data_IF_740918666145
#
_entry.id   IF_740918666145
#
_cell.length_a   1.000
_cell.length_b   1.000
_cell.length_c   1.000
_cell.angle_alpha   90.00
_cell.angle_beta   90.00
_cell.angle_gamma   90.00
#
_symmetry.space_group_name_H-M   'P 1'
#
loop_
_entity.id
_entity.type
_entity.pdbx_description
1 polymer ?
#
# COMPACT_ATOMS: atom_id res chain seq x y z
N UNK A 1 -15.77 29.78 55.50
CA UNK A 1 -14.54 29.19 54.42
C UNK A 1 -14.59 27.70 54.49
N UNK A 2 -15.05 26.69 55.70
CA UNK A 2 -15.05 25.43 55.16
C UNK A 2 -16.03 24.86 54.18
N UNK A 3 -17.25 25.03 53.87
CA UNK A 3 -18.40 24.90 53.15
C UNK A 3 -18.26 25.18 51.12
N UNK A 4 -17.11 26.21 51.51
CA UNK A 4 -16.68 26.64 50.00
C UNK A 4 -15.51 25.72 49.40
N UNK A 5 -14.87 25.42 49.87
CA UNK A 5 -13.92 24.64 49.82
C UNK A 5 -13.81 22.90 49.66
N UNK A 6 -15.14 22.20 50.14
CA UNK A 6 -15.67 21.25 50.39
C UNK A 6 -16.41 21.14 49.10
N UNK A 7 -17.29 21.87 48.28
CA UNK A 7 -17.99 22.10 47.16
C UNK A 7 -17.40 22.42 45.64
N UNK A 8 -15.97 22.90 45.54
CA UNK A 8 -14.90 22.55 44.77
C UNK A 8 -14.65 21.85 44.91
N UNK A 9 -13.60 21.03 45.81
CA UNK A 9 -13.10 19.48 45.84
C UNK A 9 -14.44 18.83 44.98
N UNK A 10 -15.54 18.44 45.37
CA UNK A 10 -16.36 17.51 44.61
C UNK A 10 -16.49 18.26 43.51
N UNK A 11 -16.89 19.26 42.62
CA UNK A 11 -16.51 19.81 41.23
C UNK A 11 -15.32 19.17 40.58
N UNK A 12 -14.40 19.60 41.20
CA UNK A 12 -12.75 19.23 40.91
C UNK A 12 -12.99 17.42 40.60
N UNK A 13 -13.30 17.03 41.67
CA UNK A 13 -13.45 15.48 41.29
C UNK A 13 -14.75 14.41 40.51
N UNK A 14 -15.53 15.59 40.07
CA UNK A 14 -16.51 15.24 39.04
C UNK A 14 -15.84 15.65 37.46
N UNK A 15 -15.28 16.69 37.36
CA UNK A 15 -15.10 17.05 36.40
C UNK A 15 -13.67 16.19 36.50
N UNK A 16 -12.59 15.44 36.93
CA UNK A 16 -11.74 14.46 36.73
C UNK A 16 -12.60 13.19 36.64
N UNK A 17 -13.21 13.03 36.73
CA UNK A 17 -13.91 11.80 36.30
C UNK A 17 -14.99 11.62 34.97
N UNK A 18 -14.92 12.82 34.61
CA UNK A 18 -15.50 13.57 33.71
C UNK A 18 -14.10 13.20 32.33
N UNK A 19 -13.27 13.53 32.38
CA UNK A 19 -11.88 13.36 31.96
C UNK A 19 -11.50 12.19 31.55
N UNK A 20 -11.82 11.14 32.56
CA UNK A 20 -11.40 9.53 32.85
C UNK A 20 -11.93 8.69 32.10
N UNK A 21 -13.40 8.94 31.74
CA UNK A 21 -14.27 7.92 31.06
C UNK A 21 -14.67 8.63 29.42
N UNK A 22 -13.64 8.70 28.60
CA UNK A 22 -14.22 8.77 27.66
C UNK A 22 -14.80 7.37 26.97
N UNK A 23 -15.73 7.30 27.14
CA UNK A 23 -16.80 6.38 27.52
C UNK A 23 -16.72 6.00 25.59
N UNK A 24 -16.77 4.22 25.59
CA UNK A 24 -17.05 3.80 24.40
C UNK A 24 -17.40 4.15 23.57
N UNK A 25 -18.66 4.99 23.69
CA UNK A 25 -19.84 5.59 22.90
C UNK A 25 -19.29 7.05 22.14
N UNK A 26 -18.40 7.34 23.03
CA UNK A 26 -17.98 8.61 22.66
C UNK A 26 -16.84 8.51 21.14
N UNK A 27 -15.78 7.52 21.59
CA UNK A 27 -15.13 7.20 20.68
C UNK A 27 -15.66 6.21 19.23
N UNK A 28 -17.00 5.47 19.04
CA UNK A 28 -17.80 5.32 18.22
C UNK A 28 -18.11 6.19 17.37
N UNK A 29 -18.78 7.26 18.51
CA UNK A 29 -19.61 8.49 17.56
C UNK A 29 -18.45 9.44 16.89
N UNK A 30 -17.00 9.77 17.49
CA UNK A 30 -16.01 10.12 16.94
C UNK A 30 -15.28 9.52 15.28
N UNK A 31 -15.63 8.16 15.67
CA UNK A 31 -15.05 7.17 14.12
C UNK A 31 -16.34 7.27 13.44
N UNK A 32 -17.48 7.09 13.48
CA UNK A 32 -18.33 7.65 12.58
C UNK A 32 -18.08 8.76 11.88
N UNK A 33 -18.09 10.05 12.62
CA UNK A 33 -17.94 11.32 12.29
C UNK A 33 -16.83 11.14 11.23
N UNK A 34 -15.35 10.72 11.23
CA UNK A 34 -14.18 10.50 10.90
C UNK A 34 -14.88 9.36 9.60
N UNK A 35 -15.47 8.50 9.50
CA UNK A 35 -15.46 8.27 8.48
C UNK A 35 -16.68 8.65 7.29
N UNK A 36 -17.54 9.65 7.63
CA UNK A 36 -18.54 10.18 7.20
C UNK A 36 -18.38 11.38 6.26
N UNK A 37 -16.98 11.51 6.91
CA UNK A 37 -15.93 12.88 6.64
C UNK A 37 -15.34 12.45 5.14
N UNK A 38 -14.32 11.26 5.45
CA UNK A 38 -13.74 10.14 4.54
C UNK A 38 -14.63 9.95 3.00
N UNK A 39 -15.88 9.75 3.64
CA UNK A 39 -16.80 9.03 2.53
C UNK A 39 -16.99 10.56 1.48
N UNK A 40 -16.83 11.56 1.80
CA UNK A 40 -17.41 13.19 1.32
C UNK A 40 -16.24 13.52 -0.07
N UNK A 41 -14.73 12.77 0.82
CA UNK A 41 -13.56 12.55 -0.34
C UNK A 41 -13.36 11.52 -1.72
N UNK A 42 -14.66 10.44 -1.49
CA UNK A 42 -14.19 9.59 -2.61
C UNK A 42 -14.85 9.90 -3.85
N UNK A 43 -14.38 8.83 -4.48
CA UNK A 43 -13.40 8.12 -4.53
C UNK A 43 -12.15 8.56 -4.47
N UNK A 44 -10.85 7.82 -3.80
CA UNK A 44 -10.05 8.51 -3.87
C UNK A 44 -9.01 7.24 -5.01
N UNK A 45 -8.30 8.27 -5.79
CA UNK A 45 -7.34 7.54 -6.86
C UNK A 45 -6.31 6.74 -6.60
N UNK A 46 -6.15 5.62 -6.63
CA UNK A 46 -4.59 4.98 -6.35
C UNK A 46 -3.92 4.24 -7.20
N UNK A 47 -3.82 4.88 -7.91
CA UNK A 47 -3.21 4.77 -9.54
C UNK A 47 -3.76 3.66 -10.22
N UNK A 48 -3.20 2.65 -10.79
CA UNK A 48 -3.55 1.68 -11.86
C UNK A 48 -4.13 0.97 -11.12
N UNK A 49 -4.21 0.75 -10.17
CA UNK A 49 -4.42 -0.14 -9.27
C UNK A 49 -5.80 -0.30 -8.61
N UNK A 50 -6.43 0.61 -9.15
CA UNK A 50 -7.60 1.12 -8.84
C UNK A 50 -8.12 2.13 -7.63
N UNK A 51 -9.32 1.94 -6.86
CA UNK A 51 -9.67 3.67 -6.14
C UNK A 51 -10.41 2.84 -4.73
N UNK A 52 -10.07 3.73 -3.67
CA UNK A 52 -10.72 3.75 -2.73
C UNK A 52 -12.20 4.19 -2.87
N UNK A 53 -13.47 3.30 -3.10
CA UNK A 53 -14.63 3.69 -3.35
C UNK A 53 -15.63 3.98 -2.31
N UNK A 54 -15.50 3.10 -1.41
CA UNK A 54 -16.45 3.66 0.09
C UNK A 54 -15.77 3.46 1.06
N UNK A 55 -16.21 4.27 2.29
CA UNK A 55 -15.78 3.46 3.61
C UNK A 55 -17.14 3.51 4.35
N UNK A 56 -17.24 2.62 5.10
CA UNK A 56 -18.48 2.55 5.83
C UNK A 56 -18.07 1.74 7.35
N UNK A 57 -18.66 2.53 8.47
CA UNK A 57 -18.68 2.03 10.03
C UNK A 57 -20.19 1.65 10.35
N UNK A 58 -20.48 0.26 10.41
CA UNK A 58 -21.25 -0.27 10.80
C UNK A 58 -20.91 -1.51 11.86
N UNK A 59 -21.73 -1.52 12.76
CA UNK A 59 -21.89 -2.99 13.74
C UNK A 59 -20.33 -3.57 14.06
N UNK A 60 -19.89 -1.87 14.34
CA UNK A 60 -18.24 -1.70 15.04
C UNK A 60 -17.37 -2.67 13.96
N UNK A 61 -17.47 -2.46 13.04
CA UNK A 61 -17.00 -2.76 11.86
C UNK A 61 -16.64 -1.51 10.72
N UNK A 62 -14.98 -0.85 10.59
CA UNK A 62 -14.72 0.00 9.47
C UNK A 62 -14.94 -0.69 8.15
N UNK A 63 -15.17 -0.96 7.20
CA UNK A 63 -15.30 -1.59 5.67
C UNK A 63 -14.45 -0.47 5.23
N UNK A 64 -13.08 -0.41 4.25
CA UNK A 64 -12.85 -0.04 3.17
C UNK A 64 -12.77 -0.81 2.05
N UNK A 65 -13.38 -0.83 1.00
CA UNK A 65 -13.66 -0.78 -0.05
C UNK A 65 -13.14 -0.60 -1.63
N UNK A 66 -12.42 -1.12 -2.32
CA UNK A 66 -11.44 -0.76 -3.21
C UNK A 66 -12.02 -1.41 -4.28
N UNK A 67 -12.04 -0.50 -5.48
CA UNK A 67 -12.59 -0.83 -6.35
C UNK A 67 -11.23 -1.45 -7.46
N UNK A 68 -10.88 -2.72 -8.04
CA UNK A 68 -9.57 -2.86 -8.40
C UNK A 68 -9.58 -2.82 -9.79
N UNK A 69 -8.89 -2.74 -10.53
CA UNK A 69 -8.42 -3.22 -11.92
C UNK A 69 -7.98 -5.06 -12.18
N UNK A 70 -8.93 -5.21 -12.63
CA UNK A 70 -8.70 -6.90 -12.37
C UNK A 70 -7.98 -7.57 -13.47
N UNK A 71 -7.54 -6.74 -14.16
CA UNK A 71 -6.10 -6.51 -15.66
C UNK A 71 -5.14 -7.15 -15.04
N UNK A 72 -5.14 -6.47 -13.64
CA UNK A 72 -4.23 -6.08 -12.87
C UNK A 72 -3.79 -6.74 -11.43
N UNK A 73 -5.02 -7.38 -10.73
CA UNK A 73 -5.06 -7.78 -9.81
C UNK A 73 -5.57 -9.00 -9.62
N UNK A 74 -5.32 -10.17 -9.27
CA UNK A 74 -6.32 -11.34 -8.97
C UNK A 74 -6.83 -11.77 -7.54
N UNK A 75 -8.30 -11.07 -7.51
CA UNK A 75 -9.21 -11.06 -6.64
C UNK A 75 -9.03 -12.37 -5.83
N UNK A 76 -9.11 -13.74 -6.82
CA UNK A 76 -9.34 -14.88 -5.53
C UNK A 76 -7.62 -15.23 -4.96
N UNK A 77 -6.36 -14.46 -5.56
CA UNK A 77 -5.11 -14.54 -4.74
C UNK A 77 -5.21 -13.79 -3.90
N UNK A 78 -6.05 -12.13 -3.83
CA UNK A 78 -6.22 -11.83 -2.46
C UNK A 78 -6.61 -12.37 -0.71
N UNK A 79 -7.53 -13.31 -1.10
CA UNK A 79 -8.49 -14.53 0.18
C UNK A 79 -7.10 -15.39 -0.24
N UNK A 80 -6.74 -16.09 -1.07
CA UNK A 80 -5.32 -17.22 -0.87
C UNK A 80 -4.18 -16.02 0.24
N UNK A 81 -3.62 -15.75 -0.09
CA UNK A 81 -2.54 -14.62 0.48
C UNK A 81 -3.55 -13.69 1.72
N UNK A 82 -4.45 -13.54 2.45
CA UNK A 82 -4.68 -12.70 3.08
C UNK A 82 -3.90 -12.09 4.11
N UNK A 83 -3.26 -13.17 5.06
CA UNK A 83 -1.86 -12.43 5.88
C UNK A 83 -0.84 -12.42 5.57
N UNK A 84 -0.70 -11.87 4.16
CA UNK A 84 0.46 -10.96 3.28
C UNK A 84 -0.33 -9.75 2.91
N UNK A 85 -1.59 -9.73 2.64
CA UNK A 85 -2.57 -8.60 2.93
C UNK A 85 -2.18 -7.56 4.13
N UNK A 86 -2.80 -8.56 4.56
CA UNK A 86 -2.77 -7.95 6.38
C UNK A 86 -1.21 -7.78 6.64
N UNK A 87 -0.21 -7.84 6.38
CA UNK A 87 1.12 -7.56 6.55
C UNK A 87 1.49 -6.74 6.04
N UNK A 88 0.87 -6.45 4.29
CA UNK A 88 1.52 -5.43 3.36
C UNK A 88 0.23 -3.98 4.24
N UNK A 89 -0.60 -4.45 4.30
CA UNK A 89 -1.48 -3.04 4.89
C UNK A 89 -1.05 -2.29 6.26
N UNK A 90 -0.54 -3.28 7.64
CA UNK A 90 0.38 -2.85 8.42
C UNK A 90 1.62 -1.92 8.11
N UNK A 91 2.59 -2.58 7.10
CA UNK A 91 3.37 -1.86 6.80
C UNK A 91 3.23 -0.38 5.98
N UNK A 92 2.11 -0.34 5.31
CA UNK A 92 2.06 0.78 4.78
C UNK A 92 1.39 1.58 5.86
N UNK A 93 0.09 1.43 6.77
CA UNK A 93 0.02 1.94 7.83
C UNK A 93 1.02 3.07 9.17
N UNK A 94 2.46 1.94 9.31
CA UNK A 94 2.98 2.45 9.85
C UNK A 94 4.05 3.54 9.32
N UNK A 95 3.75 3.84 8.15
CA UNK A 95 4.38 4.52 7.58
C UNK A 95 3.60 6.22 6.90
N UNK A 96 2.17 5.54 6.97
CA UNK A 96 1.42 6.90 6.90
C UNK A 96 0.60 7.41 7.97
N UNK A 97 1.10 8.68 7.93
CA UNK A 97 0.60 8.96 9.81
C UNK A 97 -1.14 9.27 10.01
N UNK A 98 -1.95 9.28 8.81
CA UNK A 98 -3.16 9.73 8.65
C UNK A 98 -4.13 7.60 9.05
N UNK A 99 -3.08 7.23 8.40
CA UNK A 99 -3.36 5.83 8.42
C UNK A 99 -3.64 5.63 9.87
N UNK A 100 -2.21 5.46 10.45
CA UNK A 100 -2.24 5.32 11.79
C UNK A 100 -3.07 5.91 12.44
N UNK A 101 -3.52 7.48 12.50
CA UNK A 101 -4.33 7.79 13.38
C UNK A 101 -5.27 6.63 13.01
N UNK A 102 -5.86 7.03 11.93
CA UNK A 102 -7.40 6.34 11.54
C UNK A 102 -7.34 4.61 12.07
N UNK A 103 -6.44 4.11 12.21
CA UNK A 103 -5.96 2.55 12.90
C UNK A 103 -6.23 2.68 14.11
N UNK A 104 -5.49 3.93 14.90
CA UNK A 104 -5.98 3.84 16.35
C UNK A 104 -7.12 4.24 16.92
N UNK A 105 -7.82 5.61 15.93
CA UNK A 105 -9.13 5.64 16.17
C UNK A 105 -10.18 4.49 16.11
N UNK A 106 -10.16 3.11 15.11
CA UNK A 106 -10.80 2.02 14.68
C UNK A 106 -10.24 1.47 15.94
N UNK A 107 -9.46 0.63 17.05
CA UNK A 107 -9.02 0.21 17.91
C UNK A 107 -9.22 0.69 19.13
N UNK A 108 -9.06 2.09 19.22
CA UNK A 108 -9.77 3.25 20.37
C UNK A 108 -11.53 2.58 20.48
N UNK A 109 -12.14 2.80 19.19
CA UNK A 109 -13.56 2.33 19.37
C UNK A 109 -13.71 0.83 19.65
N UNK A 110 -12.69 0.33 19.82
CA UNK A 110 -12.95 -1.51 19.69
C UNK A 110 -13.98 -2.03 18.13
N UNK A 111 -13.41 -1.19 17.61
CA UNK A 111 -13.90 -1.70 16.05
C UNK A 111 -12.89 -2.78 15.49
N UNK A 112 -13.25 -3.51 14.24
CA UNK A 112 -12.52 -4.27 13.71
C UNK A 112 -12.06 -3.50 12.16
N UNK A 113 -11.59 -3.51 11.46
CA UNK A 113 -11.47 -3.22 9.86
C UNK A 113 -11.28 -4.51 9.13
N UNK A 114 -12.01 -4.12 7.84
CA UNK A 114 -12.25 -5.40 6.93
C UNK A 114 -11.80 -4.54 5.40
N UNK A 115 -10.84 -4.87 4.97
CA UNK A 115 -10.35 -4.59 3.27
C UNK A 115 -11.33 -5.21 2.48
N UNK A 116 -11.70 -4.54 1.86
CA UNK A 116 -12.29 -4.88 1.06
C UNK A 116 -12.49 -4.97 -0.49
N UNK A 117 -12.09 -6.07 -1.24
CA UNK A 117 -11.17 -5.75 -2.58
C UNK A 117 -12.52 -6.05 -3.87
N UNK A 118 -13.37 -5.11 -4.63
CA UNK A 118 -14.46 -5.50 -5.78
C UNK A 118 -13.75 -4.91 -6.89
N UNK A 119 -13.79 -6.38 -7.99
CA UNK A 119 -13.11 -6.42 -8.86
C UNK A 119 -14.34 -5.32 -9.99
N UNK A 120 -13.80 -4.46 -10.50
CA UNK A 120 -13.88 -3.34 -11.44
C UNK A 120 -14.69 -3.73 -12.76
N UNK A 121 -14.57 -5.10 -13.14
CA UNK A 121 -15.47 -6.03 -13.88
C UNK A 121 -15.99 -7.27 -14.03
N UNK A 122 -15.98 -8.15 -12.93
CA UNK A 122 -16.65 -8.98 -12.47
C UNK A 122 -17.88 -8.80 -11.89
N UNK A 123 -17.19 -7.86 -10.78
CA UNK A 123 -18.26 -7.60 -9.12
C UNK A 123 -17.48 -8.65 -8.04
N UNK A 124 -16.59 -9.27 -8.85
CA UNK A 124 -16.60 -10.20 -7.73
C UNK A 124 -15.56 -9.52 -6.51
N UNK A 125 -16.01 -9.88 -5.22
CA UNK A 125 -15.55 -9.54 -3.82
C UNK A 125 -14.85 -10.46 -3.15
N UNK A 126 -13.81 -9.67 -2.76
CA UNK A 126 -12.33 -10.65 -1.40
C UNK A 126 -12.36 -9.39 -0.32
N UNK A 127 -12.87 -10.51 0.84
CA UNK A 127 -12.80 -9.12 2.09
C UNK A 127 -11.09 -10.43 2.93
N UNK A 128 -10.82 -9.34 3.71
CA UNK A 128 -9.63 -9.76 4.57
C UNK A 128 -10.20 -8.90 5.64
N UNK A 129 -10.31 -9.60 7.05
CA UNK A 129 -10.51 -9.10 7.98
C UNK A 129 -9.47 -8.99 8.88
N UNK A 130 -8.87 -7.71 9.62
CA UNK A 130 -7.99 -7.40 10.89
C UNK A 130 -9.29 -7.08 11.85
N UNK A 131 -8.69 -8.31 12.69
CA UNK A 131 -9.51 -7.98 14.20
C UNK A 131 -9.04 -6.61 14.69
N UNK A 132 -10.00 -6.84 15.82
CA UNK A 132 -9.81 -4.99 16.83
C UNK A 132 -8.17 -5.40 17.31
N UNK A 133 -7.98 -6.87 17.95
CA UNK A 133 -6.87 -7.38 18.58
C UNK A 133 -5.46 -7.44 18.35
N UNK A 134 -5.38 -7.52 16.64
CA UNK A 134 -4.54 -7.45 15.51
C UNK A 134 -4.20 -5.78 15.67
N UNK A 135 -5.38 -4.73 15.62
CA UNK A 135 -5.50 -3.33 15.30
C UNK A 135 -4.33 -2.82 16.50
N UNK A 136 -5.05 -3.25 17.74
CA UNK A 136 -4.39 -2.77 19.07
C UNK A 136 -2.97 -3.22 19.19
N UNK A 137 -2.54 -4.48 18.32
CA UNK A 137 -0.97 -4.48 18.49
C UNK A 137 -0.08 -3.89 17.18
N UNK A 138 -0.95 -3.20 16.64
CA UNK A 138 -0.42 -2.15 15.27
C UNK A 138 1.12 -1.58 16.04
N UNK A 139 1.13 -1.18 16.79
CA UNK A 139 2.55 -0.77 17.52
C UNK A 139 3.72 -1.39 17.43
N UNK A 140 3.12 -2.94 17.36
CA UNK A 140 4.44 -3.96 17.46
C UNK A 140 4.74 -4.04 16.18
N UNK A 141 3.49 -3.69 14.56
CA UNK A 141 4.08 -3.95 13.46
C UNK A 141 4.74 -2.85 12.99
N UNK A 142 4.99 -1.57 13.90
CA UNK A 142 5.68 -0.39 13.32
C UNK A 142 7.25 -0.12 13.51
N UNK A 143 7.65 -1.00 12.30
CA UNK A 143 9.08 -1.34 12.13
C UNK A 143 9.42 -0.17 11.48
N UNK A 144 10.85 0.51 12.16
CA UNK A 144 10.72 1.64 11.74
C UNK A 144 12.34 1.42 10.80
N UNK A 145 12.77 2.51 9.95
CA UNK A 145 13.76 2.39 9.22
C UNK A 145 13.80 1.67 8.08
N UNK A 146 15.25 1.16 7.92
CA UNK A 146 15.94 -0.09 6.41
C UNK A 146 14.24 -1.54 6.89
N UNK A 147 14.49 -1.84 8.18
CA UNK A 147 13.74 -3.09 8.56
C UNK A 147 12.31 -2.85 8.02
N UNK A 148 11.73 -1.91 8.29
CA UNK A 148 9.95 -1.75 7.64
C UNK A 148 10.13 -1.45 6.76
N UNK A 149 11.33 -1.06 5.48
CA UNK A 149 11.44 -0.95 4.41
C UNK A 149 11.45 -2.52 3.08
N UNK A 150 12.82 -3.18 4.11
CA UNK A 150 12.87 -4.45 4.00
C UNK A 150 11.65 -5.70 4.11
N UNK A 151 10.39 -5.38 5.24
CA UNK A 151 9.76 -6.32 5.21
C UNK A 151 8.37 -5.67 3.97
N UNK A 152 8.54 -4.69 3.56
CA UNK A 152 7.10 -3.93 2.94
C UNK A 152 8.02 -4.48 1.63
N UNK A 153 8.95 -4.42 0.95
CA UNK A 153 9.65 -5.09 -0.22
C UNK A 153 9.38 -6.62 -0.44
N UNK A 154 9.64 -7.17 0.42
CA UNK A 154 9.41 -8.75 0.69
C UNK A 154 7.98 -9.33 0.55
N UNK A 155 7.27 -8.47 1.08
CA UNK A 155 5.73 -8.35 0.91
C UNK A 155 5.41 -8.49 -0.56
N UNK A 156 5.81 -7.03 -0.91
CA UNK A 156 5.30 -6.90 -1.94
C UNK A 156 5.96 -7.63 -3.18
N UNK A 157 7.08 -8.42 -3.65
CA UNK A 157 7.62 -9.85 -4.10
C UNK A 157 6.68 -10.81 -3.87
N UNK A 158 6.16 -10.91 -2.88
CA UNK A 158 5.54 -12.41 -2.63
C UNK A 158 3.98 -11.84 -3.02
N UNK A 159 3.59 -10.84 -3.41
CA UNK A 159 2.12 -10.00 -3.94
C UNK A 159 2.44 -10.34 -5.33
N UNK A 160 3.20 -9.49 -5.78
CA UNK A 160 3.76 -9.94 -7.42
C UNK A 160 4.19 -11.15 -8.08
N UNK A 161 4.65 -12.11 -7.68
CA UNK A 161 5.25 -12.66 -7.67
C UNK A 161 3.67 -13.84 -7.74
N UNK A 162 2.76 -13.88 -6.93
CA UNK A 162 1.47 -14.30 -7.05
C UNK A 162 0.41 -14.24 -8.23
N UNK A 163 1.30 -13.39 -8.47
CA UNK A 163 -0.23 -13.00 -10.13
C UNK A 163 0.91 -13.17 -11.28
N UNK A 164 2.28 -13.65 -10.97
CA UNK A 164 2.85 -13.97 -12.51
C UNK A 164 2.27 -15.00 -12.89
N UNK A 165 2.56 -15.42 -14.33
CA UNK A 165 3.10 -13.84 -15.10
C UNK A 165 1.80 -12.77 -15.38
N UNK A 166 2.37 -11.79 -15.68
CA UNK A 166 1.64 -10.63 -15.60
C UNK A 166 1.43 -9.85 -17.27
N UNK A 167 0.81 -9.94 -17.64
CA UNK A 167 0.38 -9.34 -19.10
C UNK A 167 0.53 -7.44 -19.24
N UNK A 168 1.57 -7.13 -19.34
CA UNK A 168 1.63 -5.36 -19.24
C UNK A 168 1.74 -4.51 -20.16
N UNK A 169 1.23 -5.44 -21.68
CA UNK A 169 1.14 -5.50 -23.14
C UNK A 169 2.14 -4.87 -23.90
N UNK A 170 1.94 -4.50 -25.33
CA UNK A 170 2.89 -4.58 -26.08
C UNK A 170 3.97 -5.79 -26.16
N UNK A 171 3.43 -7.21 -26.00
CA UNK A 171 3.82 -8.28 -26.18
C UNK A 171 5.01 -8.60 -24.37
N UNK A 172 4.47 -7.42 -23.63
CA UNK A 172 5.75 -8.36 -22.68
C UNK A 172 4.98 -8.65 -21.17
N UNK A 173 6.03 -9.44 -21.00
CA UNK A 173 5.35 -10.35 -19.83
C UNK A 173 6.11 -10.05 -18.44
N UNK A 174 5.82 -9.54 -17.34
CA UNK A 174 6.46 -9.80 -15.99
C UNK A 174 6.26 -11.40 -15.56
N UNK A 175 7.48 -11.57 -15.69
CA UNK A 175 7.47 -13.41 -15.02
C UNK A 175 8.20 -13.58 -13.69
N UNK A 176 8.89 -13.01 -13.28
CA UNK A 176 9.77 -13.00 -12.12
C UNK A 176 10.35 -11.68 -11.87
N UNK A 177 10.24 -11.06 -9.78
CA UNK A 177 10.99 -10.24 -9.61
C UNK A 177 11.73 -10.79 -8.42
N UNK A 178 13.15 -10.27 -8.44
CA UNK A 178 13.96 -11.06 -7.53
C UNK A 178 15.08 -9.87 -7.22
N UNK A 179 15.80 -10.21 -6.18
CA UNK A 179 17.30 -9.42 -5.53
C UNK A 179 18.60 -9.97 -6.53
N UNK A 180 19.33 -8.98 -7.08
CA UNK A 180 20.82 -9.08 -7.31
C UNK A 180 21.61 -8.42 -6.83
N UNK A 181 22.24 -8.23 -6.27
CA UNK A 181 23.45 -7.31 -5.48
C UNK A 181 22.42 -6.38 -5.37
N UNK A 182 22.83 -4.88 -5.27
CA UNK A 182 21.89 -3.78 -5.36
C UNK A 182 20.48 -3.51 -5.94
N UNK A 183 20.28 -3.85 -6.98
CA UNK A 183 18.92 -4.23 -7.51
C UNK A 183 18.40 -4.95 -7.57
N UNK A 184 16.98 -4.69 -7.25
CA UNK A 184 15.58 -5.18 -7.32
C UNK A 184 15.20 -4.93 -9.13
N UNK A 185 15.41 -6.86 -9.31
CA UNK A 185 14.80 -7.04 -10.77
C UNK A 185 13.56 -7.01 -10.85
N UNK A 186 12.80 -6.65 -11.76
CA UNK A 186 11.52 -6.99 -12.83
C UNK A 186 12.23 -8.03 -13.44
N UNK A 187 11.99 -9.12 -14.10
CA UNK A 187 12.44 -9.93 -15.31
C UNK A 187 10.91 -9.78 -16.24
N UNK A 188 11.00 -9.50 -17.35
CA UNK A 188 10.57 -9.18 -18.38
C UNK A 188 10.61 -9.91 -19.68
N UNK A 189 9.61 -10.72 -19.63
CA UNK A 189 9.64 -12.09 -21.22
C UNK A 189 9.07 -11.19 -22.30
N UNK A 190 9.59 -11.11 -23.20
CA UNK A 190 9.65 -10.36 -24.66
C UNK A 190 9.14 -11.52 -25.72
N UNK A 191 7.78 -11.13 -26.11
CA UNK A 191 7.46 -12.17 -27.28
C UNK A 191 8.21 -11.71 -28.51
N UNK A 192 8.87 -13.08 -28.66
CA UNK A 192 9.37 -13.30 -29.87
C UNK A 192 9.24 -12.90 -31.45
N UNK A 193 7.80 -13.13 -31.98
CA UNK A 193 7.17 -12.57 -32.70
C UNK A 193 7.07 -10.70 -33.64
N UNK A 194 7.46 -9.98 -32.02
CA UNK A 194 7.56 -8.56 -32.07
C UNK A 194 9.12 -7.94 -31.91
N UNK A 195 9.77 -9.09 -30.64
CA UNK A 195 11.14 -8.33 -30.62
C UNK A 195 12.40 -9.57 -30.86
N UNK A 196 13.87 -8.62 -31.13
CA UNK A 196 14.67 -9.60 -31.31
C UNK A 196 15.97 -9.17 -30.74
N UNK A 197 16.53 -9.97 -29.92
CA UNK A 197 17.50 -9.85 -29.07
C UNK A 197 18.35 -8.84 -29.63
N UNK A 198 19.14 -8.72 -30.75
CA UNK A 198 19.66 -7.97 -31.81
C UNK A 198 18.99 -6.17 -31.55
N UNK A 199 17.78 -5.93 -31.69
CA UNK A 199 17.16 -5.02 -31.57
C UNK A 199 17.16 -4.46 -30.43
N UNK A 200 16.62 -5.17 -29.12
CA UNK A 200 17.17 -4.76 -28.09
C UNK A 200 18.45 -4.37 -27.69
N UNK A 201 19.60 -5.13 -27.74
CA UNK A 201 20.85 -4.41 -27.66
C UNK A 201 21.03 -3.64 -28.06
N UNK A 202 20.79 -3.18 -29.81
CA UNK A 202 20.76 -2.00 -30.41
C UNK A 202 19.71 -0.71 -29.63
N UNK A 203 18.85 -1.05 -29.00
CA UNK A 203 17.86 0.05 -28.25
C UNK A 203 18.57 0.81 -28.12
N UNK A 204 18.12 2.40 -27.86
CA UNK A 204 18.66 3.26 -26.93
C UNK A 204 18.67 3.13 -25.93
N UNK A 205 19.45 2.83 -24.40
CA UNK A 205 19.42 2.44 -23.14
C UNK A 205 18.71 3.11 -22.29
N UNK A 206 19.46 4.99 -22.94
CA UNK A 206 18.27 5.97 -21.83
C UNK A 206 16.85 5.88 -22.46
N UNK A 207 16.65 6.15 -23.74
CA UNK A 207 15.09 6.34 -23.62
C UNK A 207 14.13 5.10 -23.08
N UNK A 208 15.09 3.92 -23.45
CA UNK A 208 14.21 2.75 -22.31
C UNK A 208 14.63 3.41 -20.87
N UNK A 209 15.23 4.02 -20.51
CA UNK A 209 15.43 4.20 -18.89
C UNK A 209 14.37 5.33 -18.98
N UNK A 210 14.48 6.48 -19.74
CA UNK A 210 13.07 7.63 -19.45
C UNK A 210 11.95 7.06 -19.52
N UNK A 211 11.63 5.94 -20.28
CA UNK A 211 10.23 5.23 -20.15
C UNK A 211 10.09 4.78 -19.16
N UNK A 212 10.65 3.61 -18.29
CA UNK A 212 10.83 3.12 -17.21
C UNK A 212 10.39 4.11 -16.07
N UNK A 213 11.22 5.47 -15.89
CA UNK A 213 11.20 6.55 -14.98
C UNK A 213 9.64 6.89 -15.20
N UNK A 214 8.85 7.40 -16.60
CA UNK A 214 8.01 8.23 -16.52
C UNK A 214 7.02 7.12 -16.31
N UNK A 215 7.03 5.70 -16.53
CA UNK A 215 5.80 4.44 -15.84
C UNK A 215 5.73 5.36 -14.37
N UNK A 216 6.79 4.89 -13.61
CA UNK A 216 7.15 5.08 -12.02
C UNK A 216 6.73 6.02 -11.53
N UNK A 217 6.86 7.27 -12.74
CA UNK A 217 6.41 8.84 -12.32
C UNK A 217 5.38 8.90 -12.21
N UNK A 218 4.31 8.35 -13.13
CA UNK A 218 2.76 8.50 -13.21
C UNK A 218 2.08 7.48 -12.70
N UNK A 219 2.57 6.51 -11.83
CA UNK A 219 1.78 5.54 -11.20
C UNK A 219 1.53 5.75 -9.61
N UNK A 220 0.88 6.52 -8.96
CA UNK A 220 1.25 6.74 -7.39
C UNK A 220 1.06 5.38 -6.70
N UNK A 221 0.93 4.36 -6.76
CA UNK A 221 1.05 2.95 -6.07
C UNK A 221 2.06 2.94 -6.52
N UNK A 222 3.35 2.80 -7.43
CA UNK A 222 4.39 3.03 -7.22
C UNK A 222 5.67 3.70 -5.68
N UNK A 223 4.86 4.55 -5.61
CA UNK A 223 5.21 5.66 -4.44
C UNK A 223 5.63 4.98 -3.41
N UNK A 224 5.15 4.31 -2.96
CA UNK A 224 5.57 3.28 -1.56
C UNK A 224 6.74 2.25 -1.65
N UNK A 225 6.82 1.91 -2.26
CA UNK A 225 7.69 1.03 -3.23
C UNK A 225 9.12 1.39 -3.35
N UNK A 226 8.74 2.81 -3.96
CA UNK A 226 10.00 3.83 -4.35
C UNK A 226 10.63 4.45 -3.29
N UNK A 227 9.37 4.81 -2.11
CA UNK A 227 10.25 5.13 -0.63
C UNK A 227 11.16 3.86 0.22
N UNK A 228 10.32 2.62 0.18
CA UNK A 228 11.12 1.82 0.41
C UNK A 228 12.73 1.24 -0.31
N UNK A 229 12.91 1.55 -1.20
CA UNK A 229 13.77 1.12 -2.31
C UNK A 229 14.79 2.30 -1.60
N UNK A 230 14.73 3.86 -1.65
CA UNK A 230 15.20 4.91 -1.44
C UNK A 230 16.09 4.76 0.38
N UNK A 231 15.08 4.33 0.87
CA UNK A 231 15.59 3.35 2.51
C UNK A 231 16.55 2.76 2.67
N UNK A 232 16.05 1.67 1.09
CA UNK A 232 17.53 0.50 1.80
C UNK A 232 18.82 0.97 0.85
N UNK A 233 18.48 2.48 0.17
CA UNK A 233 19.55 2.83 -0.74
C UNK A 233 20.04 1.78 -1.61
N UNK A 234 18.72 1.41 -2.57
CA UNK A 234 18.74 0.20 -3.59
C UNK A 234 18.03 0.54 -5.01
N UNK A 235 18.92 0.23 -5.93
CA UNK A 235 18.32 0.47 -7.20
C UNK A 235 17.13 -0.81 -7.84
N UNK A 236 16.16 -0.03 -8.78
CA UNK A 236 15.22 -0.67 -9.24
C UNK A 236 15.61 -0.93 -10.87
N UNK A 237 15.57 -2.30 -11.18
CA UNK A 237 16.07 -2.95 -12.25
C UNK A 237 15.01 -3.57 -13.31
N UNK A 238 14.81 -3.17 -14.60
CA UNK A 238 14.10 -4.02 -15.43
C UNK A 238 15.08 -4.93 -16.04
N UNK A 239 15.02 -6.17 -16.24
CA UNK A 239 15.69 -7.37 -17.20
C UNK A 239 14.86 -7.76 -18.16
N UNK A 240 14.82 -7.18 -19.50
CA UNK A 240 13.99 -7.65 -20.85
C UNK A 240 14.73 -9.00 -21.37
N UNK A 241 14.13 -10.04 -21.55
CA UNK A 241 14.32 -11.29 -22.56
C UNK A 241 13.88 -11.30 -23.09
N UNK A 242 14.02 -11.77 -24.39
CA UNK A 242 13.09 -12.37 -25.72
C UNK A 242 13.52 -13.82 -25.23
N UNK A 243 12.49 -13.90 -25.76
CA UNK A 243 10.69 -15.54 -25.73
C UNK A 243 12.90 -16.88 -26.11
N UNK A 244 12.96 -17.83 -25.83
CA UNK A 244 13.68 -18.56 -26.24
C UNK A 244 15.19 -17.86 -26.00
N UNK A 245 15.78 -16.41 -25.72
CA UNK A 245 16.97 -16.32 -25.76
C UNK A 245 17.39 -16.70 -24.40
N UNK A 246 18.69 -16.80 -23.75
CA UNK A 246 19.65 -16.72 -22.43
C UNK A 246 20.31 -15.10 -22.37
N UNK A 247 20.01 -14.26 -23.21
CA UNK A 247 21.01 -12.83 -23.57
C UNK A 247 19.73 -12.22 -23.01
N UNK A 248 19.95 -11.38 -22.35
CA UNK A 248 19.35 -10.06 -22.04
C UNK A 248 19.49 -8.76 -22.36
N UNK A 249 19.34 -7.77 -21.56
CA UNK A 249 19.35 -5.83 -21.06
C UNK A 249 18.63 -5.41 -20.06
N UNK A 250 19.92 -4.93 -19.41
CA UNK A 250 19.01 -4.71 -17.95
C UNK A 250 18.92 -2.88 -17.90
N UNK A 251 17.76 -2.39 -18.12
CA UNK A 251 17.64 -1.06 -17.44
C UNK A 251 18.12 -0.78 -16.04
N UNK A 252 18.75 0.02 -15.25
CA UNK A 252 18.42 0.33 -13.99
C UNK A 252 18.15 1.84 -13.99
N UNK A 253 17.15 1.76 -12.81
CA UNK A 253 16.77 3.47 -12.27
C UNK A 253 17.48 3.32 -11.06
N UNK A 254 18.28 3.86 -11.24
CA UNK A 254 19.68 4.51 -9.76
C UNK A 254 18.49 4.87 -8.80
N UNK A 255 19.22 4.92 -7.45
CA UNK A 255 19.16 5.24 -6.12
C UNK A 255 18.59 6.36 -6.35
N UNK A 256 19.82 7.40 -7.19
CA UNK A 256 19.53 9.08 -7.71
C UNK A 256 18.28 9.27 -8.18
N UNK A 257 17.73 8.15 -9.72
CA UNK A 257 16.64 8.55 -10.16
C UNK A 257 15.51 8.41 -9.34
N UNK A 258 15.52 7.34 -8.12
CA UNK A 258 14.54 7.18 -7.38
C UNK A 258 14.33 8.52 -6.71
N UNK A 259 15.29 8.93 -5.87
CA UNK A 259 14.75 10.20 -5.44
C UNK A 259 14.59 11.30 -5.99
N UNK A 260 14.87 11.54 -7.28
CA UNK A 260 14.16 12.04 -8.05
C UNK A 260 12.56 12.19 -8.63
N UNK A 261 12.18 11.09 -8.92
CA UNK A 261 11.09 10.46 -8.69
C UNK A 261 9.82 10.99 -7.67
N UNK A 262 10.43 10.69 -6.89
CA UNK A 262 10.03 10.97 -5.24
C UNK A 262 9.36 12.74 -5.24
N UNK A 263 10.47 13.20 -5.77
CA UNK A 263 10.57 14.45 -5.48
C UNK A 263 9.38 14.90 -6.27
N UNK A 264 9.12 14.11 -7.74
CA UNK A 264 8.24 14.82 -8.47
C UNK A 264 6.81 14.69 -7.93
N UNK A 265 6.27 13.49 -6.79
CA UNK A 265 5.17 13.18 -6.31
C UNK A 265 4.49 14.22 -5.50
N UNK A 266 5.78 15.56 -5.26
CA UNK A 266 4.84 16.13 -3.88
C UNK A 266 4.93 17.32 -5.28
N UNK A 267 5.22 17.47 -6.37
CA UNK A 267 4.47 18.89 -7.20
C UNK A 267 3.29 19.20 -7.75
N UNK A 268 2.37 18.13 -7.78
CA UNK A 268 0.79 18.13 -8.66
C UNK A 268 -0.17 18.01 -7.81
#
# INVERSE_FOLDING_TARGET
MKRIVCNVLMLASVIAMLLSCESNVAKKTLLKMEVDNIQKELPIKLGSMGDLSAVTYEDDVVTLTYLVNETLSDIDGLVRDSNLVKENYQCMVARNNAMQKMVKEIAGADASLVLQYKGNTSGKVASVTISKDELANTDKFILTGTAAAEKLVENITRLERNRMPTDVGNGIKLVDAFWEGDNYIYLANLNKSIYTIEGLKMANRNDMKQGVIAALSNDPSSRTFIEAMITLRKNIGYRYQVEDSKDYVDIIVSYSDLKRILGAFGKK
#
